data_IF_125441689414
#
_entry.id   IF_125441689414
#
_cell.length_a   1.000
_cell.length_b   1.000
_cell.length_c   1.000
_cell.angle_alpha   90.00
_cell.angle_beta   90.00
_cell.angle_gamma   90.00
#
_symmetry.space_group_name_H-M   'P 1'
#
loop_
_entity.id
_entity.type
_entity.pdbx_description
1 polymer ?
#
# COMPACT_ATOMS: atom_id res chain seq x y z
N UNK A 1 1.98 3.23 23.00
CA UNK A 1 3.29 3.02 21.95
C UNK A 1 3.84 4.49 21.86
N UNK A 2 4.45 4.88 22.62
CA UNK A 2 5.19 5.75 22.24
C UNK A 2 6.10 5.43 20.71
N UNK A 3 5.67 6.49 19.07
CA UNK A 3 6.29 6.28 18.21
C UNK A 3 6.10 4.76 17.62
N UNK A 4 4.98 4.73 17.01
CA UNK A 4 4.07 3.44 16.70
C UNK A 4 5.18 3.46 14.57
N UNK A 5 5.80 2.40 14.34
CA UNK A 5 5.67 2.68 12.75
C UNK A 5 4.32 2.50 12.09
N UNK A 6 4.19 3.61 11.34
CA UNK A 6 2.75 4.13 10.62
C UNK A 6 3.20 3.14 8.95
N UNK A 7 2.37 2.56 8.82
CA UNK A 7 2.04 2.32 7.25
C UNK A 7 0.78 3.10 6.38
N UNK A 8 1.15 3.23 5.38
CA UNK A 8 -0.11 3.86 5.13
C UNK A 8 -0.27 2.69 3.52
N UNK A 9 -1.72 2.95 3.38
CA UNK A 9 -2.02 1.85 2.34
C UNK A 9 -3.49 2.48 1.68
N UNK A 10 -2.53 2.60 -0.12
CA UNK A 10 -3.65 3.42 -0.60
C UNK A 10 -3.92 2.40 -2.30
N UNK A 11 -5.07 3.38 -3.29
CA UNK A 11 -5.15 2.61 -4.20
C UNK A 11 -5.38 3.78 -4.92
N UNK A 12 -4.81 3.79 -6.33
CA UNK A 12 -4.33 4.10 -7.55
C UNK A 12 -4.98 4.02 -8.68
N UNK A 13 -5.42 4.78 -9.61
CA UNK A 13 -5.58 4.61 -11.21
C UNK A 13 -4.26 5.05 -11.84
N UNK A 14 -3.59 3.99 -12.89
CA UNK A 14 -2.49 3.99 -13.74
C UNK A 14 -2.35 3.84 -15.05
N UNK A 15 -1.37 3.67 -14.93
CA UNK A 15 -1.56 2.61 -17.21
C UNK A 15 -1.65 1.30 -16.76
N UNK A 16 -2.42 1.27 -17.90
CA UNK A 16 -3.12 -0.06 -18.33
C UNK A 16 -2.07 -1.59 -18.13
N UNK A 17 -0.92 -1.36 -18.06
CA UNK A 17 0.06 -2.56 -17.71
C UNK A 17 0.11 -2.65 -16.50
N UNK A 18 -0.01 -1.68 -15.68
CA UNK A 18 0.30 -1.23 -14.31
C UNK A 18 -1.19 -2.22 -13.24
N UNK A 19 -1.99 -2.21 -14.26
CA UNK A 19 -3.34 -2.88 -13.25
C UNK A 19 -2.84 -4.07 -12.33
N UNK A 20 -3.19 -4.08 -11.21
CA UNK A 20 -2.93 -4.82 -10.17
C UNK A 20 -1.38 -4.91 -9.98
N UNK A 21 -1.12 -3.92 -10.20
CA UNK A 21 0.45 -3.93 -9.64
C UNK A 21 0.46 -3.20 -8.07
N UNK A 22 1.43 -3.92 -7.25
CA UNK A 22 1.64 -2.99 -5.92
C UNK A 22 2.79 -2.77 -5.70
N UNK A 23 3.00 -1.60 -5.32
CA UNK A 23 4.07 -0.81 -5.17
C UNK A 23 4.16 -0.63 -3.29
N UNK A 24 5.54 -0.86 -2.81
CA UNK A 24 6.18 -0.40 -1.91
C UNK A 24 7.38 0.23 -1.60
N UNK A 25 7.07 1.61 -0.95
CA UNK A 25 8.46 2.66 -0.85
C UNK A 25 8.52 2.68 0.68
N UNK A 26 9.82 3.64 0.75
CA UNK A 26 9.71 4.83 2.08
C UNK A 26 9.53 5.70 2.12
N UNK A 27 8.78 6.22 3.59
CA UNK A 27 8.20 7.55 3.46
C UNK A 27 6.65 7.66 3.61
N UNK A 28 6.41 8.79 3.32
CA UNK A 28 5.01 9.00 3.69
C UNK A 28 4.20 9.43 2.74
N UNK A 29 2.54 8.32 2.15
CA UNK A 29 1.67 8.50 1.37
C UNK A 29 1.16 10.14 0.90
N UNK A 30 1.09 10.83 -0.12
CA UNK A 30 0.03 12.16 0.13
C UNK A 30 -1.17 11.29 -0.62
N UNK A 31 -2.17 10.89 0.31
CA UNK A 31 -3.68 10.88 -0.18
C UNK A 31 -4.53 11.93 -0.95
N UNK A 32 -5.43 11.02 -2.02
CA UNK A 32 -6.08 12.16 -1.98
C UNK A 32 -6.15 12.97 -3.68
N UNK A 33 -4.98 12.87 -4.00
CA UNK A 33 -4.85 13.33 -5.41
C UNK A 33 -5.56 13.08 -6.37
N UNK A 34 -6.46 12.06 -6.61
CA UNK A 34 -7.00 11.26 -7.31
C UNK A 34 -8.86 11.90 -6.90
N UNK A 35 -8.60 12.54 -5.97
CA UNK A 35 -10.42 13.28 -5.70
C UNK A 35 -9.80 14.38 -5.54
N UNK A 36 -8.99 16.15 -6.15
CA UNK A 36 -8.88 17.00 -6.03
C UNK A 36 -8.62 17.71 -4.26
N UNK A 37 -8.14 16.48 -3.70
CA UNK A 37 -7.94 16.88 -2.07
C UNK A 37 -6.38 16.95 -1.89
N UNK A 38 -5.79 17.90 -0.84
CA UNK A 38 -4.81 17.88 -0.38
C UNK A 38 -4.71 17.60 1.03
N UNK A 39 -4.61 15.80 0.92
CA UNK A 39 -4.17 15.60 2.40
C UNK A 39 -2.94 15.61 2.74
N UNK A 40 -2.67 15.66 4.34
CA UNK A 40 -1.57 15.68 4.82
C UNK A 40 -1.01 14.29 4.91
N UNK A 41 0.29 14.51 4.32
CA UNK A 41 1.66 13.17 4.05
C UNK A 41 1.10 12.20 5.31
N UNK A 42 1.11 11.01 5.26
CA UNK A 42 0.93 9.93 6.17
C UNK A 42 1.77 8.80 5.54
N UNK A 43 2.52 8.26 6.72
CA UNK A 43 3.20 7.39 7.11
C UNK A 43 4.48 7.01 7.10
N UNK A 44 5.23 5.91 7.54
CA UNK A 44 6.82 5.78 7.60
C UNK A 44 6.98 4.77 6.31
N UNK A 45 6.12 3.94 5.86
CA UNK A 45 5.88 3.12 4.64
C UNK A 45 5.01 3.33 4.43
N UNK A 46 4.71 3.69 2.53
CA UNK A 46 3.81 3.44 2.08
C UNK A 46 3.30 1.87 1.24
N UNK A 47 2.43 1.28 0.61
CA UNK A 47 1.87 0.65 -0.38
C UNK A 47 0.60 1.05 -1.35
N UNK A 48 0.80 0.84 -2.12
CA UNK A 48 0.36 1.13 -3.25
C UNK A 48 -0.58 0.24 -4.27
N UNK A 49 -1.55 0.07 -4.12
CA UNK A 49 -2.03 -0.41 -5.35
C UNK A 49 -2.72 -0.01 -6.79
N UNK A 50 -2.36 -0.27 -7.70
CA UNK A 50 -3.31 0.15 -8.85
C UNK A 50 -4.22 -0.61 -9.35
N UNK A 51 -5.43 -0.08 -9.06
CA UNK A 51 -6.93 -0.53 -8.94
C UNK A 51 -7.63 -1.37 -10.38
N UNK A 52 -7.06 0.12 -11.55
CA UNK A 52 -7.27 0.26 -12.52
C UNK A 52 -6.96 1.29 -13.36
N UNK A 53 -7.98 1.38 -14.53
CA UNK A 53 -7.17 2.29 -15.00
C UNK A 53 -7.06 3.64 -14.99
N UNK A 54 -6.46 4.78 -15.36
CA UNK A 54 -6.39 6.28 -14.78
C UNK A 54 -6.18 6.87 -16.73
N UNK A 55 -7.03 8.18 -16.38
CA UNK A 55 -6.85 8.95 -17.69
C UNK A 55 -8.11 9.52 -17.81
N UNK A 56 -8.60 9.90 -19.20
CA UNK A 56 -9.77 10.12 -19.62
C UNK A 56 -10.89 9.56 -19.09
N UNK A 57 -12.41 9.82 -18.38
CA UNK A 57 -13.35 8.96 -18.07
C UNK A 57 -12.82 8.61 -16.34
N UNK A 58 -12.06 8.73 -15.62
CA UNK A 58 -11.85 8.27 -14.66
C UNK A 58 -13.17 8.23 -13.64
N UNK A 59 -14.17 8.91 -13.99
CA UNK A 59 -15.55 8.86 -13.16
C UNK A 59 -16.06 7.26 -13.26
N UNK A 60 -16.07 6.97 -14.68
CA UNK A 60 -16.92 5.21 -15.10
C UNK A 60 -15.76 4.52 -15.06
N UNK A 61 -14.29 4.58 -14.97
CA UNK A 61 -13.44 3.56 -14.61
C UNK A 61 -13.85 3.30 -12.74
N UNK A 62 -14.08 4.25 -12.01
CA UNK A 62 -14.17 4.28 -10.80
C UNK A 62 -15.66 3.30 -10.34
N UNK A 63 -16.64 3.84 -11.28
CA UNK A 63 -18.07 2.88 -11.37
C UNK A 63 -17.63 1.91 -11.72
N UNK A 64 -16.36 1.07 -12.09
CA UNK A 64 -16.23 -0.38 -12.63
C UNK A 64 -15.12 -1.15 -12.16
N UNK A 65 -14.77 -0.64 -11.05
CA UNK A 65 -13.81 -1.50 -10.46
C UNK A 65 -13.62 -2.85 -9.45
N UNK A 66 -12.71 -3.64 -10.10
CA UNK A 66 -13.20 -5.07 -10.62
C UNK A 66 -12.86 -5.43 -8.71
N UNK A 67 -14.00 -5.90 -8.25
CA UNK A 67 -14.00 -5.87 -7.12
C UNK A 67 -13.03 -7.38 -6.66
N UNK A 68 -12.94 -8.23 -7.45
CA UNK A 68 -12.46 -9.56 -7.28
C UNK A 68 -10.26 -9.51 -7.25
N UNK A 69 -10.74 -8.28 -7.80
CA UNK A 69 -8.68 -7.54 -7.99
C UNK A 69 -8.45 -7.12 -6.67
N UNK A 70 -9.38 -5.89 -6.55
CA UNK A 70 -8.96 -5.58 -4.97
C UNK A 70 -8.70 -6.24 -4.14
N UNK A 71 -9.76 -7.36 -3.89
CA UNK A 71 -9.61 -8.47 -2.88
C UNK A 71 -8.43 -9.09 -3.05
N UNK A 72 -7.79 -9.66 -3.73
CA UNK A 72 -6.56 -10.55 -3.89
C UNK A 72 -5.86 -9.68 -3.60
N UNK A 73 -5.39 -8.22 -3.86
CA UNK A 73 -4.25 -7.09 -3.70
C UNK A 73 -4.40 -7.04 -1.80
N UNK A 74 -5.60 -6.97 -1.73
CA UNK A 74 -5.71 -6.47 0.25
C UNK A 74 -5.25 -7.38 0.99
N UNK A 75 -5.81 -8.95 0.44
CA UNK A 75 -5.02 -10.50 1.03
C UNK A 75 -3.60 -10.63 0.60
N UNK A 76 -3.22 -9.92 -0.61
CA UNK A 76 -1.62 -10.17 -0.79
C UNK A 76 -0.87 -9.01 0.20
N UNK A 77 -1.55 -7.69 -0.12
CA UNK A 77 -0.55 -6.88 1.06
C UNK A 77 -0.86 -7.15 2.94
N UNK A 78 -1.82 -7.49 3.29
CA UNK A 78 -2.29 -8.12 4.64
C UNK A 78 -1.07 -9.14 4.71
N UNK A 79 -0.66 -9.95 3.67
CA UNK A 79 0.14 -11.09 4.22
C UNK A 79 1.04 -10.98 4.21
N UNK A 80 1.83 -9.92 3.36
CA UNK A 80 3.28 -9.21 3.36
C UNK A 80 3.33 -8.51 4.45
N UNK A 81 2.25 -7.96 5.03
CA UNK A 81 2.88 -7.04 6.74
C UNK A 81 2.84 -7.94 7.52
N UNK A 82 1.70 -9.23 7.99
CA UNK A 82 2.01 -10.16 8.91
C UNK A 82 3.25 -10.72 9.07
N UNK A 83 3.49 -11.47 7.60
CA UNK A 83 5.05 -11.99 7.42
C UNK A 83 6.47 -10.83 7.73
N UNK A 84 6.41 -10.04 7.25
CA UNK A 84 7.39 -8.67 7.54
C UNK A 84 6.98 -8.67 9.13
N UNK A 85 6.10 -8.18 9.63
CA UNK A 85 6.34 -8.41 11.16
C UNK A 85 6.58 -9.57 11.69
N UNK A 86 6.72 -11.20 11.82
CA UNK A 86 6.85 -11.91 12.22
C UNK A 86 8.52 -12.13 11.73
N UNK A 87 8.23 -11.54 10.62
CA UNK A 87 10.31 -11.81 10.46
C UNK A 87 10.94 -11.07 11.42
N UNK A 88 10.47 -9.51 11.34
CA UNK A 88 11.11 -8.75 12.74
C UNK A 88 11.17 -9.10 14.08
N UNK A 89 10.20 -9.94 14.05
CA UNK A 89 10.05 -10.72 15.84
C UNK A 89 10.86 -11.63 15.90
N UNK A 90 11.41 -12.04 15.16
CA UNK A 90 12.09 -13.40 15.15
C UNK A 90 13.56 -12.71 15.11
N UNK A 91 14.06 -11.61 14.21
CA UNK A 91 15.27 -11.06 14.22
C UNK A 91 15.17 -10.13 15.62
N UNK A 92 14.39 -9.83 16.68
CA UNK A 92 14.39 -9.19 18.10
C UNK A 92 14.67 -9.99 18.68
N UNK A 93 14.26 -11.34 18.53
CA UNK A 93 14.47 -12.51 19.35
C UNK A 93 15.83 -13.24 19.47
N UNK A 94 16.91 -13.02 18.23
CA UNK A 94 18.00 -13.58 17.73
C UNK A 94 19.16 -12.32 17.96
N UNK A 95 19.31 -11.35 19.18
CA UNK A 95 20.04 -10.48 19.43
C UNK A 95 21.14 -10.87 19.67
N UNK A 96 22.70 -11.38 19.14
CA UNK A 96 23.71 -11.68 19.54
C UNK A 96 24.13 -13.02 20.45
N UNK A 97 24.16 -14.01 19.73
CA UNK A 97 24.86 -14.92 19.96
C UNK A 97 26.32 -14.76 18.78
N UNK A 98 27.08 -14.06 19.47
CA UNK A 98 28.66 -13.41 18.33
C UNK A 98 29.12 -12.61 19.53
N UNK A 99 30.34 -13.40 20.31
CA UNK A 99 31.50 -12.67 20.64
C UNK A 99 31.69 -11.79 20.77
#
# INVERSE_FOLDING_TARGET
FPFPLIIAVDASLGQPQNVGAITIGKGHLKPGTGVHKELPPVGDIFITGVVNIGGYLEYLVLQNTRLGLVMKMADCIARAVILGCEQVRKKQKQPERLS
#
